data_IF_110027757618
#
_entry.id   IF_110027757618
#
_cell.length_a   1.000
_cell.length_b   1.000
_cell.length_c   1.000
_cell.angle_alpha   90.00
_cell.angle_beta   90.00
_cell.angle_gamma   90.00
#
_symmetry.space_group_name_H-M   'P 1'
#
loop_
_entity.id
_entity.type
_entity.pdbx_description
1 polymer ?
#
# COMPACT_ATOMS: atom_id res chain seq x y z
N UNK A 1 28.45 4.04 19.01
CA UNK A 1 28.58 2.87 17.94
C UNK A 1 29.46 2.13 17.38
N UNK A 2 29.42 1.07 16.96
CA UNK A 2 30.62 0.32 15.76
C UNK A 2 30.36 1.19 14.41
N UNK A 3 31.54 1.09 13.48
CA UNK A 3 31.39 0.95 12.09
C UNK A 3 30.29 0.41 11.29
N UNK A 4 30.92 -1.04 11.87
CA UNK A 4 29.75 -1.81 11.11
C UNK A 4 28.04 -1.87 11.80
N UNK A 5 27.87 -1.11 13.06
CA UNK A 5 26.42 -0.76 12.78
C UNK A 5 26.08 0.53 12.04
N UNK A 6 26.91 1.58 12.02
CA UNK A 6 26.73 2.19 10.74
C UNK A 6 26.47 1.99 9.27
N UNK A 7 27.30 0.95 8.62
CA UNK A 7 27.18 0.67 7.79
C UNK A 7 25.96 -0.36 7.74
N UNK A 8 25.84 -1.09 8.57
CA UNK A 8 24.67 -1.47 8.22
C UNK A 8 23.17 -0.92 8.08
N UNK A 9 23.20 0.24 9.40
CA UNK A 9 22.22 1.12 8.80
C UNK A 9 22.18 2.20 7.21
N UNK A 10 22.83 2.37 6.59
CA UNK A 10 23.01 2.98 5.66
C UNK A 10 22.78 1.64 4.76
N UNK A 11 23.19 0.52 4.83
CA UNK A 11 22.83 -0.43 3.99
C UNK A 11 20.70 -0.61 4.18
N UNK A 12 20.43 -0.39 5.14
CA UNK A 12 19.20 -0.84 5.58
C UNK A 12 17.77 0.50 4.82
N UNK A 13 19.04 1.75 4.44
CA UNK A 13 17.82 2.92 4.27
C UNK A 13 17.96 2.53 3.21
N UNK A 14 19.15 2.35 2.59
CA UNK A 14 19.14 2.08 1.18
C UNK A 14 18.21 1.26 0.62
N UNK A 15 17.91 -0.10 1.23
CA UNK A 15 16.89 -0.55 1.18
C UNK A 15 15.75 -0.82 1.33
N UNK A 16 14.97 0.48 2.30
CA UNK A 16 13.82 0.22 2.62
C UNK A 16 13.55 1.94 1.23
N UNK A 17 14.45 2.73 0.90
CA UNK A 17 14.45 3.78 -0.27
C UNK A 17 14.04 2.38 -1.47
N UNK A 18 14.60 1.62 -1.76
CA UNK A 18 14.78 0.90 -3.13
C UNK A 18 12.98 0.49 -2.77
N UNK A 19 12.85 -0.62 -1.08
CA UNK A 19 11.56 -0.82 -1.12
C UNK A 19 10.35 0.04 -1.98
N UNK A 20 10.42 1.41 -1.79
CA UNK A 20 9.79 2.69 -1.17
C UNK A 20 9.63 3.11 -3.00
N UNK A 21 10.41 2.70 -3.53
CA UNK A 21 11.03 2.89 -4.86
C UNK A 21 9.93 1.64 -5.71
N UNK A 22 10.01 0.44 -5.47
CA UNK A 22 9.32 -0.61 -5.56
C UNK A 22 7.71 -0.77 -5.47
N UNK A 23 7.64 0.24 -4.04
CA UNK A 23 6.44 0.16 -3.84
C UNK A 23 5.31 1.48 -4.91
N UNK A 24 6.18 2.44 -5.45
CA UNK A 24 5.90 3.23 -6.26
C UNK A 24 5.46 2.31 -7.45
N UNK A 25 6.48 2.00 -8.03
CA UNK A 25 6.12 1.22 -9.14
C UNK A 25 4.82 -0.06 -8.90
N UNK A 26 4.62 -0.93 -8.21
CA UNK A 26 3.53 -0.93 -7.84
C UNK A 26 2.05 -0.38 -8.12
N UNK A 27 2.44 0.50 -7.14
CA UNK A 27 1.13 1.06 -7.08
C UNK A 27 0.42 2.69 -7.67
N UNK A 28 1.95 2.49 -8.59
CA UNK A 28 1.02 3.49 -9.61
C UNK A 28 -0.34 3.29 -10.71
N UNK A 29 -0.33 2.00 -10.56
CA UNK A 29 -1.24 1.42 -11.24
C UNK A 29 -2.88 1.77 -10.40
N UNK A 30 -2.84 1.49 -8.97
CA UNK A 30 -4.15 1.78 -8.41
C UNK A 30 -4.51 3.11 -8.56
N UNK A 31 -3.62 3.74 -8.66
CA UNK A 31 -4.39 5.52 -8.45
C UNK A 31 -4.65 5.83 -9.96
N UNK A 32 -3.36 5.54 -10.67
CA UNK A 32 -4.06 6.08 -12.42
C UNK A 32 -4.94 4.95 -13.64
N UNK A 33 -5.06 3.89 -13.40
CA UNK A 33 -5.45 3.17 -13.80
C UNK A 33 -6.59 3.14 -14.55
N UNK A 34 -7.80 3.76 -13.40
CA UNK A 34 -9.02 3.82 -14.20
C UNK A 34 -9.85 5.33 -14.77
N UNK A 35 -8.58 5.86 -14.45
CA UNK A 35 -8.76 7.43 -14.90
C UNK A 35 -8.06 7.56 -16.00
N UNK A 36 -6.93 6.73 -16.55
CA UNK A 36 -6.58 6.42 -17.80
C UNK A 36 -7.72 5.82 -18.55
N UNK A 37 -8.18 4.51 -18.08
CA UNK A 37 -8.91 3.52 -18.70
C UNK A 37 -9.77 4.09 -19.52
N UNK A 38 -10.73 5.04 -18.17
CA UNK A 38 -12.19 5.86 -19.00
C UNK A 38 -12.05 6.76 -20.19
N UNK A 39 -10.81 7.42 -20.18
CA UNK A 39 -10.27 8.24 -21.10
C UNK A 39 -10.60 9.66 -20.84
N UNK A 40 -10.53 9.59 -19.66
CA UNK A 40 -10.49 10.90 -18.70
C UNK A 40 -9.22 11.57 -18.64
N UNK A 41 -7.95 11.22 -19.12
CA UNK A 41 -6.96 11.92 -18.72
C UNK A 41 -5.80 10.95 -19.94
N UNK A 42 -4.95 11.64 -20.21
CA UNK A 42 -3.51 10.72 -20.63
C UNK A 42 -2.75 9.85 -20.02
N UNK A 43 -2.09 9.29 -20.27
CA UNK A 43 -1.45 8.57 -19.32
C UNK A 43 -0.12 9.25 -18.65
N UNK A 44 0.42 10.00 -19.43
CA UNK A 44 1.70 11.26 -18.94
C UNK A 44 0.93 11.93 -17.69
N UNK A 45 0.31 12.62 -18.18
CA UNK A 45 -0.29 13.43 -17.64
C UNK A 45 -0.78 12.98 -16.33
N UNK A 46 -1.77 12.13 -16.11
CA UNK A 46 -2.52 11.27 -14.71
C UNK A 46 -0.99 10.78 -13.97
N UNK A 47 -0.06 9.74 -14.15
CA UNK A 47 1.17 9.83 -13.88
C UNK A 47 2.07 10.98 -12.74
N UNK A 48 1.85 12.07 -13.78
CA UNK A 48 2.08 13.47 -13.37
C UNK A 48 1.29 14.11 -12.31
N UNK A 49 0.28 14.32 -12.34
CA UNK A 49 -0.66 14.24 -11.41
C UNK A 49 -0.58 13.55 -10.16
N UNK A 50 -0.59 12.19 -10.43
CA UNK A 50 -0.58 11.60 -9.63
C UNK A 50 1.04 11.51 -8.36
N UNK A 51 2.07 11.53 -9.37
CA UNK A 51 3.69 11.89 -8.85
C UNK A 51 3.89 13.35 -7.80
N UNK A 52 2.83 14.18 -8.08
CA UNK A 52 2.61 15.75 -7.24
C UNK A 52 1.88 15.39 -6.36
N UNK A 53 0.84 15.16 -6.43
CA UNK A 53 -0.16 15.24 -5.43
C UNK A 53 -0.06 14.10 -4.06
N UNK A 54 -0.04 12.79 -4.32
CA UNK A 54 1.20 11.64 -3.67
C UNK A 54 2.13 12.45 -2.79
N UNK A 55 2.97 13.01 -3.51
CA UNK A 55 4.55 13.62 -2.81
C UNK A 55 4.36 14.80 -2.05
N UNK A 56 3.16 15.94 -2.32
CA UNK A 56 2.54 16.66 -1.39
C UNK A 56 1.96 15.60 -0.41
N UNK A 57 1.00 14.57 -0.45
CA UNK A 57 0.63 14.04 0.67
C UNK A 57 1.50 13.26 1.83
N UNK A 58 2.78 12.59 0.60
CA UNK A 58 3.76 12.39 1.63
C UNK A 58 4.28 13.29 2.70
N UNK A 59 4.37 14.08 2.27
CA UNK A 59 5.08 15.67 2.97
C UNK A 59 4.50 15.85 4.08
N UNK A 60 2.76 16.37 3.85
CA UNK A 60 1.79 16.96 4.37
C UNK A 60 1.00 16.19 5.93
N UNK A 61 1.47 14.70 5.49
CA UNK A 61 0.46 13.39 6.22
C UNK A 61 1.31 13.72 7.49
N UNK A 62 0.40 12.91 8.40
CA UNK A 62 0.19 13.10 9.90
C UNK A 62 1.94 11.53 9.91
N UNK A 63 1.43 11.11 11.34
CA UNK A 63 2.47 10.23 11.99
C UNK A 63 1.84 8.85 11.90
N UNK A 64 0.40 9.06 12.48
CA UNK A 64 -0.72 7.72 12.42
C UNK A 64 -0.12 6.22 12.16
N UNK A 65 0.07 6.30 10.98
CA UNK A 65 0.20 4.94 9.82
C UNK A 65 1.57 4.51 10.60
N UNK A 66 2.88 5.66 10.22
CA UNK A 66 4.21 5.72 10.67
C UNK A 66 4.45 4.75 12.07
N UNK A 67 3.56 4.97 13.09
CA UNK A 67 3.50 5.36 14.51
C UNK A 67 2.85 3.48 14.47
N UNK A 68 1.77 3.42 14.23
CA UNK A 68 1.39 1.77 13.33
C UNK A 68 2.11 0.65 12.99
N UNK A 69 3.16 0.98 12.16
CA UNK A 69 4.08 0.53 11.32
C UNK A 69 5.43 -0.08 12.99
N UNK A 70 5.79 1.00 12.97
CA UNK A 70 6.88 0.40 13.87
C UNK A 70 6.44 0.11 15.55
N UNK A 71 5.30 -0.16 15.73
CA UNK A 71 4.52 -0.83 16.92
C UNK A 71 4.82 -2.19 16.33
N UNK A 72 4.56 -2.69 15.30
CA UNK A 72 4.35 -4.35 14.83
C UNK A 72 5.63 -5.10 15.42
N UNK A 73 6.64 -4.65 16.01
CA UNK A 73 8.01 -5.40 16.34
C UNK A 73 8.56 -4.78 17.74
N UNK A 74 8.05 -5.41 18.56
CA UNK A 74 8.88 -5.10 20.23
C UNK A 74 10.19 -5.76 20.20
N UNK A 75 11.04 -5.65 19.11
CA UNK A 75 12.35 -6.18 19.70
C UNK A 75 13.65 -5.48 20.57
N UNK A 76 13.48 -5.56 21.81
CA UNK A 76 15.02 -4.51 22.20
C UNK A 76 15.68 -4.26 21.19
N UNK A 77 16.23 -2.77 21.73
CA UNK A 77 17.48 -2.40 20.56
C UNK A 77 18.26 -2.51 20.65
N UNK A 78 18.53 -3.46 20.52
CA UNK A 78 20.02 -4.56 20.03
C UNK A 78 20.41 -4.35 18.38
N UNK A 79 21.74 -4.08 18.09
CA UNK A 79 21.76 -4.25 16.90
C UNK A 79 21.42 -5.94 16.13
N UNK A 80 21.04 -7.06 16.64
CA UNK A 80 20.41 -7.23 16.08
C UNK A 80 18.87 -7.13 15.42
N UNK A 81 18.25 -6.45 15.59
CA UNK A 81 16.81 -5.74 15.36
C UNK A 81 17.90 -4.80 13.67
N UNK A 82 18.63 -4.60 13.42
CA UNK A 82 18.58 -4.24 12.13
C UNK A 82 19.31 -5.03 11.21
N UNK A 83 19.62 -6.41 11.61
CA UNK A 83 19.31 -7.29 10.79
C UNK A 83 18.43 -7.90 10.24
N UNK A 84 17.17 -7.55 11.14
CA UNK A 84 16.41 -8.63 11.03
C UNK A 84 15.43 -7.22 10.30
N UNK A 85 15.35 -6.64 10.26
CA UNK A 85 14.45 -5.42 9.69
C UNK A 85 15.22 -5.23 8.37
N UNK A 86 15.87 -5.96 8.22
CA UNK A 86 17.06 -5.65 6.44
C UNK A 86 16.70 -7.06 6.26
N UNK A 87 16.28 -8.04 6.63
CA UNK A 87 16.14 -9.44 5.93
C UNK A 87 14.57 -9.46 5.30
N UNK A 88 13.76 -8.82 5.82
CA UNK A 88 12.39 -8.51 6.33
C UNK A 88 12.28 -7.60 4.90
N UNK A 89 12.82 -6.50 4.69
CA UNK A 89 12.65 -5.27 3.59
C UNK A 89 13.40 -6.16 2.80
N UNK A 90 14.47 -6.90 2.14
CA UNK A 90 15.09 -7.78 1.48
C UNK A 90 13.71 -8.11 0.90
N UNK A 91 13.80 -9.00 1.31
CA UNK A 91 12.11 -10.24 0.92
C UNK A 91 10.86 -9.70 0.87
N UNK A 92 10.64 -8.42 1.22
CA UNK A 92 9.71 -7.24 0.71
C UNK A 92 9.73 -7.20 -0.97
N UNK A 93 11.58 -6.48 -0.71
CA UNK A 93 11.46 -6.02 -2.11
C UNK A 93 11.63 -6.78 -3.04
N UNK A 94 11.70 -8.23 -3.05
CA UNK A 94 11.98 -9.33 -3.80
C UNK A 94 11.01 -9.71 -4.40
N UNK A 95 9.53 -9.92 -3.40
CA UNK A 95 8.30 -10.07 -4.13
C UNK A 95 7.73 -9.04 -4.66
N UNK A 96 8.02 -7.74 -4.48
CA UNK A 96 6.82 -6.97 -4.82
C UNK A 96 8.07 -6.84 -6.27
N UNK A 97 9.06 -7.05 -6.45
CA UNK A 97 9.71 -7.23 -7.96
C UNK A 97 9.19 -8.34 -8.76
N UNK A 98 9.08 -9.70 -7.86
CA UNK A 98 8.68 -10.44 -8.23
C UNK A 98 6.95 -10.17 -9.03
N UNK A 99 6.48 -9.65 -8.02
CA UNK A 99 4.68 -9.45 -8.42
C UNK A 99 4.58 -8.68 -9.82
N UNK A 100 5.58 -7.51 -9.77
CA UNK A 100 5.71 -6.09 -10.74
C UNK A 100 6.20 -6.88 -12.15
N UNK A 101 6.97 -7.78 -11.89
CA UNK A 101 7.37 -8.11 -13.30
C UNK A 101 6.53 -9.21 -13.86
N UNK A 102 5.66 -10.46 -13.54
CA UNK A 102 4.39 -10.93 -13.50
C UNK A 102 3.30 -9.89 -14.09
N UNK A 103 3.15 -8.64 -13.11
CA UNK A 103 1.58 -7.69 -13.77
C UNK A 103 0.54 -8.47 -12.58
N UNK A 104 1.16 -8.95 -11.47
CA UNK A 104 0.36 -9.21 -10.41
C UNK A 104 -0.44 -8.03 -9.85
N UNK A 105 -1.20 -7.42 -9.18
CA UNK A 105 -1.37 -6.66 -8.49
C UNK A 105 -1.23 -6.74 -7.03
N UNK A 106 -0.40 -6.76 -6.75
CA UNK A 106 0.47 -6.99 -5.18
C UNK A 106 0.18 -6.24 -4.02
N UNK A 107 0.11 -6.03 -2.77
CA UNK A 107 0.16 -5.44 -2.02
C UNK A 107 1.55 -5.17 -1.51
N UNK A 108 2.22 -3.98 -1.39
CA UNK A 108 3.10 -3.66 -0.78
C UNK A 108 3.42 -3.89 0.84
N UNK A 109 2.13 -3.99 1.42
CA UNK A 109 2.01 -3.52 2.92
C UNK A 109 1.95 -5.41 3.19
N UNK A 110 1.28 -6.22 2.17
CA UNK A 110 1.39 -7.82 2.48
C UNK A 110 2.86 -8.43 2.60
N UNK A 111 3.96 -7.88 1.28
CA UNK A 111 5.00 -8.50 1.05
C UNK A 111 5.86 -8.27 2.25
N UNK A 112 5.86 -6.40 2.83
CA UNK A 112 6.21 -5.74 4.13
C UNK A 112 5.80 -7.21 5.06
N UNK A 113 4.64 -6.63 5.94
CA UNK A 113 4.25 -7.57 6.95
C UNK A 113 4.70 -9.25 6.64
N UNK A 114 4.56 -9.69 5.74
CA UNK A 114 4.87 -10.98 5.14
C UNK A 114 6.45 -11.21 5.46
N UNK A 115 7.46 -10.03 5.08
CA UNK A 115 8.94 -9.95 5.38
C UNK A 115 9.62 -9.75 6.76
N UNK A 116 8.29 -8.99 7.93
CA UNK A 116 8.65 -8.73 9.18
C UNK A 116 8.14 -10.34 9.96
N UNK A 117 7.06 -11.03 9.29
CA UNK A 117 7.07 -12.33 10.16
C UNK A 117 8.10 -13.11 10.01
N UNK A 118 8.16 -13.12 8.88
CA UNK A 118 9.09 -14.16 8.73
C UNK A 118 10.68 -14.18 9.08
N UNK A 119 11.31 -12.84 8.94
CA UNK A 119 12.36 -12.21 9.57
C UNK A 119 13.01 -12.72 11.14
N UNK A 120 11.41 -11.84 11.54
CA UNK A 120 11.61 -11.84 13.24
C UNK A 120 11.09 -13.59 13.48
N UNK A 121 10.57 -14.35 12.96
CA UNK A 121 10.39 -15.85 13.16
C UNK A 121 11.37 -16.68 13.38
N UNK A 122 12.80 -16.78 12.42
CA UNK A 122 14.13 -17.11 12.78
C UNK A 122 15.10 -16.57 13.36
N UNK A 123 14.79 -14.79 13.70
CA UNK A 123 15.46 -14.14 14.81
C UNK A 123 15.56 -14.78 16.25
N UNK A 124 14.17 -14.70 16.17
CA UNK A 124 13.75 -14.89 18.03
C UNK A 124 12.54 -15.63 18.64
N UNK A 125 12.03 -16.28 17.16
CA UNK A 125 10.23 -16.58 17.94
C UNK A 125 9.23 -16.20 17.28
N UNK A 126 8.27 -17.10 17.38
CA UNK A 126 6.84 -16.31 17.56
C UNK A 126 6.77 -15.55 18.10
N UNK A 127 7.01 -15.78 19.85
CA UNK A 127 6.32 -14.83 20.79
C UNK A 127 6.59 -13.43 20.55
N UNK A 128 7.59 -13.21 19.80
CA UNK A 128 8.61 -11.73 19.86
C UNK A 128 7.53 -11.02 18.38
N UNK A 129 6.38 -11.62 18.10
CA UNK A 129 5.64 -10.84 16.86
C UNK A 129 4.28 -10.35 17.64
N UNK A 130 3.99 -9.10 17.39
CA UNK A 130 3.18 -8.84 18.20
C UNK A 130 1.38 -9.44 17.43
N UNK A 131 1.42 -10.30 17.84
CA UNK A 131 0.32 -11.03 17.02
C UNK A 131 -0.90 -10.06 17.12
N UNK A 132 -1.25 -9.67 18.29
CA UNK A 132 -2.53 -8.84 18.68
C UNK A 132 -3.82 -9.61 19.22
N UNK A 133 -3.91 -11.11 19.03
CA UNK A 133 -4.96 -12.04 19.12
C UNK A 133 -5.68 -11.93 20.66
N UNK A 134 -5.05 -11.79 21.45
CA UNK A 134 -5.27 -11.79 22.96
C UNK A 134 -5.97 -10.67 23.09
N UNK A 135 -5.74 -9.49 23.04
CA UNK A 135 -5.88 -7.62 22.95
C UNK A 135 -7.30 -7.69 22.07
N UNK A 136 -7.64 -8.55 20.91
CA UNK A 136 -8.88 -8.79 20.54
C UNK A 136 -10.01 -9.47 20.79
N UNK A 137 -9.66 -10.33 21.96
CA UNK A 137 -10.41 -11.26 21.95
C UNK A 137 -10.57 -10.78 23.91
N UNK A 138 -10.01 -9.83 24.34
CA UNK A 138 -10.23 -9.41 25.86
C UNK A 138 -11.45 -8.51 25.11
N UNK A 139 -12.08 -8.23 26.58
CA UNK A 139 -12.75 -6.99 26.72
C UNK A 139 -12.95 -5.48 26.05
N UNK A 140 -11.63 -5.38 25.89
CA UNK A 140 -11.48 -4.21 25.36
C UNK A 140 -11.54 -4.06 23.76
N UNK A 141 -11.73 -5.61 23.21
CA UNK A 141 -11.52 -5.36 21.75
C UNK A 141 -10.42 -4.62 20.68
N UNK A 142 -9.33 -4.65 21.43
CA UNK A 142 -8.35 -3.65 20.92
C UNK A 142 -7.68 -4.39 19.64
N UNK A 143 -7.74 -4.00 18.33
CA UNK A 143 -6.91 -4.21 17.01
C UNK A 143 -5.49 -3.74 16.91
N UNK A 144 -4.65 -4.43 17.65
CA UNK A 144 -3.35 -4.12 17.17
C UNK A 144 -2.13 -4.85 16.81
N UNK A 145 -0.93 -4.90 16.71
CA UNK A 145 -0.16 -5.47 15.83
C UNK A 145 -0.54 -6.09 13.99
N UNK A 146 0.05 -7.42 14.56
CA UNK A 146 -0.88 -8.04 13.52
C UNK A 146 -1.86 -8.22 13.05
N UNK A 147 -2.64 -8.45 13.72
CA UNK A 147 -4.64 -8.34 13.57
C UNK A 147 -5.22 -7.18 12.95
N UNK A 148 -4.53 -5.92 13.71
CA UNK A 148 -4.91 -4.99 12.87
C UNK A 148 -4.88 -4.73 11.62
N UNK A 149 -3.28 -5.22 11.21
CA UNK A 149 -2.92 -5.05 9.67
C UNK A 149 -3.91 -5.70 9.20
N UNK A 150 -3.25 -7.66 9.72
CA UNK A 150 -4.39 -8.35 8.67
C UNK A 150 -6.19 -7.90 8.73
N UNK A 151 -6.54 -7.78 9.33
CA UNK A 151 -7.86 -7.16 9.44
C UNK A 151 -8.42 -5.65 8.67
N UNK A 152 -7.39 -4.94 8.51
CA UNK A 152 -7.56 -3.65 7.57
C UNK A 152 -7.20 -4.55 6.33
N UNK A 153 -6.40 -5.29 6.09
CA UNK A 153 -6.14 -5.91 4.48
C UNK A 153 -7.24 -6.75 4.16
N UNK A 154 -8.05 -7.23 5.06
CA UNK A 154 -9.28 -7.97 4.67
C UNK A 154 -10.31 -6.97 4.23
N UNK A 155 -10.62 -5.99 5.33
CA UNK A 155 -12.02 -5.34 5.33
C UNK A 155 -12.04 -4.13 4.20
N UNK A 156 -10.76 -3.63 4.01
CA UNK A 156 -10.34 -2.82 3.29
C UNK A 156 -11.04 -2.78 1.53
N UNK A 157 -10.66 -4.13 0.63
CA UNK A 157 -11.53 -4.23 -0.11
C UNK A 157 -12.90 -4.56 -0.17
N UNK A 158 -13.42 -5.32 0.95
CA UNK A 158 -14.72 -5.38 1.04
C UNK A 158 -15.52 -3.90 0.91
N UNK A 159 -14.81 -3.11 1.94
CA UNK A 159 -15.64 -1.52 2.29
C UNK A 159 -15.36 -0.79 0.77
N UNK A 160 -14.27 -0.94 0.22
CA UNK A 160 -13.83 -0.17 -1.21
C UNK A 160 -15.22 -0.46 -2.20
N UNK A 161 -15.30 -2.23 -2.53
CA UNK A 161 -16.42 -3.14 -3.13
C UNK A 161 -17.93 -2.53 -2.37
N UNK A 162 -18.30 -2.60 -1.39
CA UNK A 162 -19.62 -2.08 -1.02
C UNK A 162 -19.80 -0.47 -1.20
N UNK A 163 -19.13 0.38 -0.90
CA UNK A 163 -19.07 2.02 -0.76
C UNK A 163 -19.51 2.15 -2.27
N UNK A 164 -18.61 1.69 -3.56
CA UNK A 164 -18.35 1.77 -5.11
C UNK A 164 -20.21 1.33 -5.05
N UNK A 165 -20.05 0.36 -4.95
CA UNK A 165 -21.36 -0.60 -5.08
C UNK A 165 -22.73 0.04 -4.91
N UNK A 166 -22.55 1.35 -3.76
CA UNK A 166 -23.56 2.02 -3.49
C UNK A 166 -23.64 2.96 -4.21
N UNK A 167 -22.77 3.44 -4.34
CA UNK A 167 -22.13 4.61 -5.37
C UNK A 167 -22.58 4.54 -6.66
N UNK A 168 -22.65 3.58 -7.21
CA UNK A 168 -22.90 3.12 -8.43
C UNK A 168 -24.80 3.34 -8.71
N UNK A 169 -24.96 2.69 -7.69
CA UNK A 169 -26.49 2.34 -7.62
C UNK A 169 -27.49 3.72 -7.05
N UNK A 170 -26.40 4.47 -6.67
CA UNK A 170 -26.90 6.41 -6.56
C UNK A 170 -26.83 6.74 -7.99
N UNK A 171 -25.87 6.81 -8.81
CA UNK A 171 -25.67 7.25 -9.05
C UNK A 171 -26.31 6.62 -10.78
N UNK A 172 -27.24 5.35 -10.93
CA UNK A 172 -27.23 5.24 -11.78
C UNK A 172 -29.01 5.65 -11.56
N UNK A 173 -29.65 5.75 -10.40
CA UNK A 173 -30.73 6.48 -10.13
C UNK A 173 -30.82 8.63 -10.33
N UNK A 174 -29.67 8.74 -9.68
CA UNK A 174 -29.60 10.35 -9.86
C UNK A 174 -29.27 10.97 -11.62
N UNK A 175 -28.58 10.04 -12.14
CA UNK A 175 -28.31 10.50 -13.73
C UNK A 175 -29.30 9.25 -14.98
N UNK A 176 -30.39 8.99 -14.11
CA UNK A 176 -31.21 7.76 -15.55
C UNK A 176 -31.79 9.26 -16.70
N UNK A 177 -31.63 9.77 -16.34
CA UNK A 177 -31.85 11.69 -17.67
C UNK A 177 -31.13 12.23 -17.59
N UNK A 178 -29.32 11.61 -17.45
CA UNK A 178 -28.38 12.85 -17.66
C UNK A 178 -28.32 12.59 -19.76
N UNK A 179 -28.03 13.95 -19.96
CA UNK A 179 -27.30 14.09 -21.16
C UNK A 179 -25.71 13.66 -21.40
N UNK A 180 -25.74 12.98 -22.63
CA UNK A 180 -24.09 12.30 -23.21
C UNK A 180 -23.26 13.53 -22.40
N UNK A 181 -23.30 14.73 -22.74
CA UNK A 181 -22.38 15.88 -22.35
C UNK A 181 -21.91 15.90 -20.97
N UNK A 182 -23.02 15.46 -20.12
CA UNK A 182 -22.43 15.20 -18.85
C UNK A 182 -20.98 14.50 -18.39
N UNK A 183 -20.72 13.46 -19.46
CA UNK A 183 -19.48 13.11 -19.59
C UNK A 183 -18.56 13.84 -19.25
N UNK A 184 -18.23 15.14 -20.45
CA UNK A 184 -17.21 16.38 -20.18
C UNK A 184 -17.10 16.67 -18.28
N UNK A 185 -18.00 17.02 -17.84
CA UNK A 185 -17.86 17.30 -16.51
C UNK A 185 -17.63 16.41 -15.48
N UNK A 186 -18.09 14.61 -16.13
CA UNK A 186 -17.65 13.44 -14.89
C UNK A 186 -15.48 13.38 -15.43
N UNK A 187 -15.29 13.48 -16.57
CA UNK A 187 -13.98 13.42 -17.01
C UNK A 187 -13.41 14.74 -16.08
N UNK A 188 -13.68 15.88 -15.88
CA UNK A 188 -13.06 17.11 -15.33
C UNK A 188 -12.73 16.58 -13.84
N UNK A 189 -14.19 16.60 -13.31
CA UNK A 189 -13.81 16.08 -11.73
C UNK A 189 -13.22 15.11 -11.26
N UNK A 190 -12.80 14.27 -12.21
CA UNK A 190 -11.95 13.07 -11.96
C UNK A 190 -10.17 13.47 -11.50
N UNK A 191 -9.97 14.70 -12.49
CA UNK A 191 -8.40 15.31 -12.32
C UNK A 191 -8.71 15.65 -10.59
N UNK A 192 -9.91 15.95 -9.84
CA UNK A 192 -9.54 16.65 -8.40
C UNK A 192 -9.92 14.94 -7.93
N UNK A 193 -10.69 14.31 -7.95
CA UNK A 193 -10.35 13.16 -7.31
C UNK A 193 -9.61 12.15 -7.63
N UNK A 194 -8.76 12.23 -8.52
CA UNK A 194 -7.11 11.11 -9.21
C UNK A 194 -6.37 11.97 -8.07
N UNK A 195 -6.41 13.49 -7.76
CA UNK A 195 -5.42 13.99 -7.15
C UNK A 195 -5.37 13.95 -5.77
N UNK A 196 -6.87 13.40 -5.25
CA UNK A 196 -7.03 13.20 -3.62
C UNK A 196 -6.85 12.08 -3.49
N UNK A 197 -7.24 11.06 -4.30
CA UNK A 197 -6.44 9.63 -3.98
C UNK A 197 -4.98 9.43 -4.12
N UNK A 198 -4.43 10.12 -5.19
CA UNK A 198 -3.08 10.52 -5.04
C UNK A 198 -2.18 10.83 -3.49
N UNK A 199 -2.74 11.81 -3.43
CA UNK A 199 -2.51 12.45 -2.32
C UNK A 199 -2.90 11.38 -1.32
N UNK A 200 -3.76 10.95 -0.61
CA UNK A 200 -3.84 9.79 0.43
C UNK A 200 -3.48 8.21 -0.14
N UNK A 201 -3.00 7.86 -0.89
CA UNK A 201 -1.80 7.10 -1.32
C UNK A 201 -1.12 7.33 -0.69
N UNK A 202 -0.16 8.78 -0.97
CA UNK A 202 1.50 9.64 -0.60
C UNK A 202 1.24 9.12 0.74
N UNK A 203 0.26 9.77 1.67
CA UNK A 203 -0.34 10.08 2.88
C UNK A 203 0.03 8.66 3.65
N UNK A 204 -0.48 7.60 3.19
CA UNK A 204 -0.63 6.43 3.69
C UNK A 204 0.56 5.45 3.47
N UNK A 205 1.20 5.52 2.30
CA UNK A 205 2.01 4.61 2.08
C UNK A 205 3.68 4.59 2.35
N UNK A 206 3.87 5.98 2.25
CA UNK A 206 5.12 6.64 2.55
C UNK A 206 5.37 6.44 4.05
N UNK A 207 4.13 6.48 4.58
CA UNK A 207 4.61 6.52 6.03
C UNK A 207 5.10 5.04 7.10
N UNK A 208 4.56 4.21 5.55
CA UNK A 208 5.11 2.63 6.03
C UNK A 208 6.73 2.83 6.02
N UNK A 209 7.20 3.12 5.47
CA UNK A 209 8.52 3.29 4.83
C UNK A 209 8.97 4.50 6.20
N UNK A 210 8.38 5.41 5.99
CA UNK A 210 9.45 6.14 7.82
C UNK A 210 8.27 5.50 9.12
N UNK A 211 7.90 4.67 9.25
CA UNK A 211 8.33 4.28 10.31
C UNK A 211 8.94 2.73 10.60
N UNK A 212 9.44 2.14 9.49
CA UNK A 212 10.44 1.40 9.85
C UNK A 212 12.18 2.11 9.34
N UNK A 213 12.13 3.02 8.96
CA UNK A 213 13.54 3.72 8.99
C UNK A 213 13.17 4.48 10.63
N UNK A 214 12.51 4.59 10.72
CA UNK A 214 12.23 5.12 12.27
C UNK A 214 13.00 4.52 13.73
N UNK A 215 12.37 3.19 12.99
CA UNK A 215 12.75 1.66 14.17
C UNK A 215 13.83 1.45 13.91
N UNK A 216 14.79 1.39 12.64
CA UNK A 216 15.66 1.56 12.57
C UNK A 216 16.59 2.21 13.88
N UNK A 217 16.59 3.82 13.06
CA UNK A 217 16.82 4.56 13.69
C UNK A 217 17.19 4.81 15.33
N UNK A 218 15.50 4.42 15.82
CA UNK A 218 15.70 3.80 17.48
C UNK A 218 16.52 3.09 17.87
N UNK A 219 16.43 2.04 17.28
CA UNK A 219 17.53 0.93 17.25
C UNK A 219 19.27 1.24 17.88
N UNK A 220 19.78 2.62 16.96
CA UNK A 220 21.03 3.04 17.08
C UNK A 220 21.20 4.30 17.93
N UNK A 221 19.86 4.45 18.50
CA UNK A 221 20.12 6.18 19.25
C UNK A 221 20.36 6.99 18.81
N UNK A 222 19.63 7.09 17.86
CA UNK A 222 20.21 8.52 16.46
C UNK A 222 18.86 9.05 16.47
N UNK A 223 18.07 8.87 16.90
CA UNK A 223 16.72 9.49 16.81
C UNK A 223 15.98 10.37 18.38
N UNK A 224 16.47 11.73 18.09
CA UNK A 224 16.09 12.21 19.62
C UNK A 224 15.30 13.54 19.04
N UNK A 225 14.08 13.41 19.04
CA UNK A 225 13.12 14.40 17.99
C UNK A 225 12.61 14.28 16.91
N UNK A 226 11.20 15.45 16.94
CA UNK A 226 10.18 15.36 16.01
C UNK A 226 11.11 15.91 14.46
N UNK A 227 12.11 16.65 14.44
CA UNK A 227 13.25 17.57 13.30
C UNK A 227 13.86 16.14 12.35
N UNK A 228 13.80 14.93 12.98
CA UNK A 228 14.63 13.81 12.19
C UNK A 228 13.48 13.44 11.14
N UNK A 229 11.71 13.49 10.90
CA UNK A 229 11.13 12.88 10.48
C UNK A 229 10.76 13.55 8.92
N UNK A 230 11.24 14.82 8.96
CA UNK A 230 10.61 15.85 7.58
C UNK A 230 11.86 15.41 6.45
N UNK A 231 12.43 15.08 6.60
CA UNK A 231 13.73 14.51 5.81
C UNK A 231 13.73 13.54 5.50
N UNK A 232 13.32 12.48 6.09
CA UNK A 232 12.83 10.85 5.87
C UNK A 232 11.57 11.05 4.67
N UNK A 233 10.37 11.86 5.24
CA UNK A 233 9.31 11.63 4.69
C UNK A 233 9.49 12.52 3.52
N UNK A 234 9.98 13.65 2.87
CA UNK A 234 10.77 14.24 1.87
C UNK A 234 11.52 13.17 1.05
N UNK A 235 12.72 12.07 1.60
CA UNK A 235 13.01 11.20 0.64
C UNK A 235 12.38 10.38 0.37
N UNK A 236 11.57 9.68 1.17
CA UNK A 236 10.92 8.77 0.83
C UNK A 236 9.43 9.33 0.13
N UNK A 237 9.07 10.28 0.35
CA UNK A 237 7.88 10.68 -1.01
C UNK A 237 9.00 10.94 -2.35
N UNK A 238 9.87 11.60 -2.61
CA UNK A 238 10.43 11.66 -4.43
C UNK A 238 11.20 10.39 -4.24
N UNK A 239 11.26 9.37 -3.75
CA UNK A 239 11.60 8.10 -4.15
C UNK A 239 10.12 7.14 -4.15
N UNK A 240 9.34 7.30 -3.74
CA UNK A 240 8.12 6.64 -3.93
C UNK A 240 7.64 7.37 -5.01
N UNK A 241 7.36 8.31 -5.84
CA UNK A 241 6.79 9.42 -6.75
C UNK A 241 8.03 9.03 -8.14
N UNK A 242 9.35 9.03 -8.07
CA UNK A 242 10.02 8.48 -8.78
C UNK A 242 9.38 7.08 -9.33
N UNK A 243 9.08 6.31 -8.00
CA UNK A 243 9.26 4.69 -8.94
C UNK A 243 7.61 4.89 -9.27
N UNK A 244 6.68 5.36 -9.04
CA UNK A 244 5.16 5.88 -9.70
C UNK A 244 5.18 6.76 -11.34
N UNK A 245 6.81 7.29 -11.29
CA UNK A 245 6.99 8.10 -12.61
C UNK A 245 7.33 7.13 -13.63
N UNK A 246 8.53 5.91 -13.24
CA UNK A 246 8.83 5.34 -13.95
C UNK A 246 8.06 3.39 -14.07
N UNK A 247 6.60 3.47 -14.15
CA UNK A 247 5.95 2.15 -14.43
C UNK A 247 4.34 2.18 -13.44
N UNK A 248 4.44 0.85 -13.39
CA UNK A 248 3.13 0.68 -13.17
C UNK A 248 2.36 -0.27 -14.22
N UNK A 249 3.02 -0.16 -15.60
CA UNK A 249 2.36 -0.77 -16.77
C UNK A 249 1.93 -1.96 -17.15
N UNK A 250 2.57 -2.79 -16.48
CA UNK A 250 1.65 -4.61 -16.54
C UNK A 250 0.81 -4.35 -15.63
N UNK A 251 0.63 -4.13 -14.29
CA UNK A 251 -0.22 -4.11 -13.63
C UNK A 251 -1.36 -3.44 -14.09
N UNK A 252 -1.53 -1.84 -14.26
CA UNK A 252 -2.12 -1.01 -14.97
C UNK A 252 -2.88 -1.79 -15.97
N UNK A 253 -2.49 -2.79 -16.80
CA UNK A 253 -3.39 -3.44 -17.58
C UNK A 253 -4.42 -4.56 -17.41
N UNK A 254 -3.78 -4.68 -16.26
CA UNK A 254 -4.70 -5.99 -14.97
C UNK A 254 -5.83 -5.11 -14.71
N UNK A 255 -5.85 -4.10 -13.89
CA UNK A 255 -6.73 -3.58 -13.61
C UNK A 255 -7.43 -2.20 -14.20
N UNK A 256 -6.99 -1.87 -15.31
CA UNK A 256 -7.44 -0.88 -15.83
C UNK A 256 -9.07 -1.83 -17.34
N UNK A 257 -8.85 -2.77 -17.61
CA UNK A 257 -9.20 -3.48 -18.05
C UNK A 257 -9.69 -5.13 -17.66
N UNK A 258 -8.66 -5.67 -16.90
CA UNK A 258 -9.50 -7.03 -16.72
C UNK A 258 -10.19 -7.30 -15.56
N UNK A 259 -10.46 -6.04 -14.68
CA UNK A 259 -11.54 -6.37 -13.94
C UNK A 259 -12.96 -6.43 -14.43
N UNK A 260 -13.11 -5.24 -15.29
CA UNK A 260 -14.77 -4.54 -15.65
C UNK A 260 -14.30 -3.55 -16.34
N UNK A 261 -14.84 -3.24 -17.70
CA UNK A 261 -15.10 -2.11 -18.77
C UNK A 261 -15.42 -0.92 -18.22
N UNK A 262 -14.21 0.02 -17.80
CA UNK A 262 -14.22 1.18 -17.05
C UNK A 262 -15.09 2.22 -17.89
N UNK A 263 -16.49 3.37 -17.74
CA UNK A 263 -17.07 4.28 -18.62
C UNK A 263 -16.55 5.57 -17.27
N UNK A 264 -16.83 6.98 -17.85
CA UNK A 264 -16.31 7.88 -17.03
C UNK A 264 -17.20 7.74 -15.68
N UNK A 265 -18.45 7.38 -15.19
CA UNK A 265 -19.22 7.33 -13.94
C UNK A 265 -18.53 6.25 -13.77
N UNK A 266 -18.09 4.92 -13.83
CA UNK A 266 -17.76 3.93 -13.54
C UNK A 266 -15.81 4.54 -12.45
N UNK A 267 -15.46 4.95 -13.15
CA UNK A 267 -14.15 5.51 -12.75
C UNK A 267 -14.11 6.36 -11.40
N UNK A 268 -14.77 7.79 -11.46
CA UNK A 268 -15.51 8.18 -10.62
C UNK A 268 -15.90 7.81 -9.72
N UNK A 269 -16.86 6.81 -9.97
CA UNK A 269 -17.45 6.29 -8.51
C UNK A 269 -16.53 5.14 -7.48
N UNK A 270 -15.58 4.69 -8.45
CA UNK A 270 -14.82 3.91 -7.86
C UNK A 270 -13.10 4.50 -7.21
N UNK A 271 -13.56 5.72 -7.80
CA UNK A 271 -12.20 6.89 -7.20
C UNK A 271 -12.40 7.51 -5.95
N UNK A 272 -13.86 7.79 -6.21
CA UNK A 272 -14.36 8.35 -4.60
C UNK A 272 -14.32 7.23 -3.57
N UNK A 273 -15.06 6.05 -4.17
CA UNK A 273 -15.06 4.93 -2.96
C UNK A 273 -13.46 4.69 -2.16
N UNK A 274 -12.39 4.66 -3.36
CA UNK A 274 -10.90 4.12 -3.09
C UNK A 274 -10.50 5.22 -2.22
N UNK A 275 -11.03 6.59 -2.99
CA UNK A 275 -10.01 8.10 -2.15
C UNK A 275 -10.71 8.14 -0.26
N UNK A 276 -12.13 7.82 -0.37
CA UNK A 276 -12.79 7.95 1.20
C UNK A 276 -12.23 6.99 2.54
N UNK A 277 -12.25 5.78 1.54
CA UNK A 277 -11.68 4.86 2.10
C UNK A 277 -10.54 4.77 2.54
N UNK A 278 -9.33 5.00 1.79
CA UNK A 278 -7.76 5.93 1.69
C UNK A 278 -7.80 6.96 3.16
N UNK A 279 -8.56 7.87 2.87
CA UNK A 279 -8.12 9.13 3.34
C UNK A 279 -8.78 8.07 5.15
N UNK A 280 -10.06 7.92 5.37
CA UNK A 280 -10.01 7.14 6.57
C UNK A 280 -9.25 6.02 7.40
N UNK A 281 -8.59 5.23 6.64
CA UNK A 281 -7.39 4.18 6.87
C UNK A 281 -6.50 5.38 7.36
N UNK A 282 -5.96 6.44 6.57
CA UNK A 282 -4.73 7.39 6.93
C UNK A 282 -5.29 8.10 8.45
N UNK A 283 -6.49 8.71 8.14
CA UNK A 283 -6.22 9.37 9.64
C UNK A 283 -6.81 8.38 10.52
N UNK A 284 -7.02 7.29 10.66
CA UNK A 284 -7.14 6.19 11.55
C UNK A 284 -5.67 5.61 11.95
N UNK A 285 -4.76 5.73 11.23
CA UNK A 285 -3.36 5.25 11.32
C UNK A 285 -4.13 3.42 10.70
N UNK A 286 -4.51 3.56 9.96
CA UNK A 286 -4.56 2.03 9.94
C UNK A 286 -3.43 2.19 8.48
N UNK A 287 -2.63 0.81 8.13
CA UNK A 287 -1.76 0.55 7.12
C UNK A 287 -2.64 -0.15 6.07
N UNK A 288 -3.15 0.39 5.28
CA UNK A 288 -4.19 -0.43 3.85
C UNK A 288 -3.08 -0.77 2.82
N UNK A 289 -3.68 -1.27 1.87
CA UNK A 289 -3.30 -1.92 -0.08
C UNK A 289 -4.10 -0.96 -0.24
N UNK A 290 -3.91 0.39 -1.04
CA UNK A 290 -4.37 0.97 -2.05
C UNK A 290 -4.59 0.28 -3.18
N UNK A 291 -4.10 -0.89 -3.47
CA UNK A 291 -4.60 -1.94 -4.48
C UNK A 291 -5.83 -2.63 -4.00
N UNK A 292 -5.88 -3.12 -2.74
CA UNK A 292 -6.82 -4.16 -2.64
C UNK A 292 -8.21 -2.97 -2.92
N UNK A 293 -8.16 -1.49 -2.04
CA UNK A 293 -9.12 -0.69 -2.25
C UNK A 293 -9.66 -0.27 -3.36
N UNK A 294 -8.96 -0.39 -4.11
CA UNK A 294 -9.32 -0.13 -5.60
C UNK A 294 -10.16 -0.80 -6.50
N UNK A 295 -9.18 -2.26 -6.42
CA UNK A 295 -9.66 -3.99 -6.92
C UNK A 295 -11.14 -3.76 -6.25
N UNK A 296 -11.16 -3.77 -4.94
CA UNK A 296 -12.79 -4.15 -4.43
C UNK A 296 -13.54 -2.70 -4.84
N UNK A 297 -13.04 -1.71 -5.09
CA UNK A 297 -14.16 -0.62 -5.63
C UNK A 297 -14.44 -0.59 -7.33
N UNK A 298 -13.43 -1.31 -7.75
CA UNK A 298 -13.60 -1.53 -9.41
C UNK A 298 -14.81 -2.77 -9.27
N UNK A 299 -14.45 -3.78 -8.99
CA UNK A 299 -15.26 -5.13 -9.01
C UNK A 299 -16.68 -4.36 -8.27
N UNK A 300 -17.05 -3.77 -7.20
CA UNK A 300 -18.06 -2.88 -6.74
C UNK A 300 -19.01 -2.27 -7.41
N UNK A 301 -18.52 -1.30 -8.69
CA UNK A 301 -18.90 -0.59 -9.53
C UNK A 301 -19.44 -1.60 -10.66
N UNK A 302 -18.60 -2.35 -11.08
CA UNK A 302 -18.93 -3.66 -12.08
C UNK A 302 -20.26 -4.08 -11.69
N UNK A 303 -20.02 -5.05 -10.26
CA UNK A 303 -21.00 -5.26 -9.63
C UNK A 303 -22.52 -4.53 -9.44
N UNK A 304 -22.52 -3.28 -9.56
CA UNK A 304 -23.75 -2.63 -9.04
C UNK A 304 -24.28 -2.22 -10.50
N UNK A 305 -23.42 -2.63 -11.47
CA UNK A 305 -23.53 -2.21 -13.13
C UNK A 305 -24.52 -3.31 -13.65
N UNK A 306 -23.47 -4.39 -13.96
CA UNK A 306 -23.91 -5.64 -14.72
C UNK A 306 -23.10 -6.45 -13.89
N UNK A 307 -23.43 -7.76 -12.90
CA UNK A 307 -22.82 -8.22 -12.10
C UNK A 307 -21.83 -9.77 -13.17
N UNK A 308 -22.58 -9.97 -14.32
CA UNK A 308 -22.10 -10.96 -14.94
C UNK A 308 -20.79 -10.57 -15.99
N UNK A 309 -20.69 -8.94 -16.11
CA UNK A 309 -19.67 -8.29 -16.69
C UNK A 309 -18.68 -8.43 -16.10
N UNK A 310 -18.71 -8.46 -14.94
CA UNK A 310 -17.61 -8.67 -14.22
C UNK A 310 -16.49 -10.13 -14.26
N UNK A 311 -15.06 -9.83 -13.98
CA UNK A 311 -14.20 -10.58 -14.78
C UNK A 311 -14.02 -11.69 -13.49
N UNK A 312 -15.12 -12.54 -12.50
CA UNK A 312 -14.29 -12.67 -11.37
C UNK A 312 -13.29 -13.76 -11.36
N UNK A 313 -12.87 -14.95 -12.41
CA UNK A 313 -12.02 -15.07 -12.90
C UNK A 313 -10.70 -14.37 -12.47
N UNK A 314 -10.30 -13.57 -12.96
CA UNK A 314 -9.26 -12.63 -12.68
C UNK A 314 -9.85 -12.20 -11.22
N UNK A 315 -10.66 -11.67 -10.08
CA UNK A 315 -11.07 -11.32 -9.12
C UNK A 315 -10.41 -12.44 -8.29
N UNK A 316 -10.43 -13.83 -8.47
CA UNK A 316 -9.98 -15.08 -7.96
C UNK A 316 -8.57 -15.14 -8.18
N UNK A 317 -7.81 -14.98 -8.74
CA UNK A 317 -6.62 -15.02 -9.36
C UNK A 317 -5.69 -14.00 -8.41
N UNK A 318 -6.46 -12.41 -8.61
CA UNK A 318 -6.33 -11.41 -7.31
C UNK A 318 -5.79 -11.64 -6.23
N UNK A 319 -6.87 -12.68 -5.74
CA UNK A 319 -7.32 -12.79 -4.44
C UNK A 319 -6.29 -13.85 -3.55
N UNK A 320 -5.96 -14.66 -4.65
CA UNK A 320 -4.98 -15.82 -4.26
C UNK A 320 -3.22 -15.35 -4.16
N UNK A 321 -2.88 -14.36 -4.98
CA UNK A 321 -2.01 -13.76 -5.08
C UNK A 321 -1.71 -12.69 -3.76
N UNK A 322 -3.07 -12.07 -3.62
CA UNK A 322 -2.86 -11.90 -1.83
C UNK A 322 -2.60 -12.22 -0.69
N UNK A 323 -3.29 -13.64 -0.93
CA UNK A 323 -3.04 -14.40 0.20
C UNK A 323 -1.60 -15.27 -0.17
N UNK A 324 -0.73 -15.22 -1.11
CA UNK A 324 0.33 -15.86 -1.14
C UNK A 324 1.44 -15.12 -1.17
N UNK A 325 0.85 -13.45 -0.93
CA UNK A 325 1.98 -12.54 -0.50
C UNK A 325 2.60 -12.67 0.58
N UNK A 326 1.91 -12.87 1.74
CA UNK A 326 2.38 -12.85 2.79
C UNK A 326 3.28 -13.95 3.42
N UNK A 327 2.60 -15.71 3.06
CA UNK A 327 4.03 -16.33 3.22
C UNK A 327 5.46 -16.36 2.57
N UNK A 328 4.99 -15.94 1.07
CA UNK A 328 6.04 -16.24 0.14
C UNK A 328 7.22 -15.13 0.34
N UNK A 329 6.43 -13.65 0.75
CA UNK A 329 7.71 -12.58 1.45
C UNK A 329 8.50 -13.41 3.11
N UNK A 330 7.72 -13.49 3.37
CA UNK A 330 8.12 -14.32 4.75
C UNK A 330 9.31 -15.61 4.18
N UNK A 331 8.68 -16.85 3.68
CA UNK A 331 9.91 -17.43 3.52
C UNK A 331 11.09 -16.71 3.14
N UNK A 332 10.80 -16.04 1.96
CA UNK A 332 12.24 -15.24 1.25
C UNK A 332 12.83 -14.44 2.89
N UNK A 333 12.11 -13.88 3.49
CA UNK A 333 13.32 -13.59 4.63
C UNK A 333 13.85 -14.23 5.70
N UNK A 334 12.55 -15.32 5.98
CA UNK A 334 13.44 -16.31 6.51
C UNK A 334 14.77 -16.75 5.78
N UNK A 335 14.64 -17.38 5.00
CA UNK A 335 16.00 -17.71 4.44
C UNK A 335 17.11 -16.72 3.98
N UNK A 336 16.56 -15.23 4.05
CA UNK A 336 17.62 -14.35 3.57
C UNK A 336 18.19 -14.51 5.61
N UNK A 337 17.70 -14.42 6.31
CA UNK A 337 18.36 -13.96 7.60
C UNK A 337 18.96 -15.32 8.40
N UNK A 338 18.17 -16.64 7.52
CA UNK A 338 19.15 -17.67 8.08
C UNK A 338 20.74 -17.80 7.63
N UNK A 339 20.47 -16.88 6.08
CA UNK A 339 21.78 -16.87 5.58
C UNK A 339 22.84 -16.06 5.85
N UNK A 340 22.01 -14.50 6.35
CA UNK A 340 22.78 -13.66 7.24
C UNK A 340 23.28 -13.87 8.60
N UNK A 341 22.53 -14.86 9.53
CA UNK A 341 23.33 -15.68 10.81
C UNK A 341 23.92 -16.44 10.22
N UNK A 342 24.49 -17.20 9.64
CA UNK A 342 25.54 -18.56 9.24
C UNK A 342 26.90 -17.31 8.78
N UNK A 343 26.84 -15.98 8.13
CA UNK A 343 27.74 -15.22 7.73
C UNK A 343 28.47 -14.08 9.09
N UNK A 344 27.58 -14.10 10.00
CA UNK A 344 28.22 -13.71 11.66
C UNK A 344 27.56 -11.93 11.50
#
# INVERSE_FOLDING_TARGET
MTISTLLILAIFILTALFFTLTNGLNDASAVVATFISCGAASPIRAILLAAICGFVGALTSGRAVANTVSAIVTIPTETALLKVLLAALIGAVVWNLVTWKFGFPSSSTHALVGGLVGAVWIARGTNSILWGWRELIAPSHQLMGITKIVATLIFSPVLGFIAAFILQKISKIALRNAKFSLNYWIKNIQWVLAGILAYSHGANDTQKTVGIISLALASTNILSGQVGLIWIKGLAGAVMFTGTLLGGWPIMKTIGRGIYTIRPIHSLNSQLSSGVCLVLATVLGAPVSTTHVVVGSVAGVGGADEFRMVNWKMGKEIMIAWCITIPASAIVAAMLFYFLRMLG
#
